data_IF_558603630589
#
_entry.id   IF_558603630589
#
_cell.length_a   1.000
_cell.length_b   1.000
_cell.length_c   1.000
_cell.angle_alpha   90.00
_cell.angle_beta   90.00
_cell.angle_gamma   90.00
#
_symmetry.space_group_name_H-M   'P 1'
#
loop_
_entity.id
_entity.type
_entity.pdbx_description
1 polymer ?
#
# COMPACT_ATOMS: atom_id res chain seq x y z
N UNK A 1 -17.12 2.00 24.47
CA UNK A 1 -16.28 2.74 25.52
C UNK A 1 -16.04 3.92 25.12
N UNK A 2 -16.76 5.17 26.19
CA UNK A 2 -16.01 5.96 26.01
C UNK A 2 -15.46 6.51 26.57
N UNK A 3 -14.57 7.65 25.54
CA UNK A 3 -13.19 8.67 25.96
C UNK A 3 -13.11 9.85 25.97
N UNK A 4 -12.70 10.13 26.85
CA UNK A 4 -12.66 11.88 26.55
C UNK A 4 -10.88 12.03 27.11
N UNK A 5 -10.18 12.96 26.68
CA UNK A 5 -8.99 13.33 26.63
C UNK A 5 -8.27 13.17 28.69
N UNK A 6 -9.68 13.49 29.61
CA UNK A 6 -8.38 12.85 30.65
C UNK A 6 -8.44 11.26 30.88
N UNK A 7 -9.66 10.83 30.70
CA UNK A 7 -9.31 8.81 30.77
C UNK A 7 -8.88 8.47 29.91
N UNK A 8 -8.38 9.46 28.58
CA UNK A 8 -7.60 8.33 27.56
C UNK A 8 -5.97 8.43 28.28
N UNK A 9 -5.72 9.78 28.65
CA UNK A 9 -4.51 9.88 29.32
C UNK A 9 -4.54 9.08 30.63
N UNK A 10 -5.12 8.56 31.69
CA UNK A 10 -5.44 7.48 32.39
C UNK A 10 -5.30 6.12 32.15
N UNK A 11 -5.92 5.66 31.42
CA UNK A 11 -6.13 4.49 30.26
C UNK A 11 -5.14 4.42 29.90
N UNK A 12 -5.09 4.68 28.80
CA UNK A 12 -3.80 4.88 27.58
C UNK A 12 -2.71 4.79 27.27
N UNK A 13 -2.25 6.26 27.81
CA UNK A 13 -1.10 6.73 27.92
C UNK A 13 0.20 5.97 28.20
N UNK A 14 -0.20 5.01 29.58
CA UNK A 14 1.04 3.84 29.47
C UNK A 14 0.74 2.38 28.87
N UNK A 15 -0.26 2.70 27.98
CA UNK A 15 -0.77 1.11 26.91
C UNK A 15 0.34 1.17 25.63
N UNK A 16 0.74 -0.24 25.76
CA UNK A 16 2.28 -0.92 24.35
C UNK A 16 1.46 -2.36 24.26
N UNK A 17 1.81 -2.38 23.32
CA UNK A 17 2.36 -1.53 21.73
C UNK A 17 1.82 -0.15 21.32
N UNK A 18 2.97 0.66 21.31
CA UNK A 18 2.46 1.85 20.07
C UNK A 18 1.67 1.48 18.99
N UNK A 19 2.24 0.50 18.24
CA UNK A 19 1.01 0.00 16.97
C UNK A 19 -0.32 -0.63 17.35
N UNK A 20 -0.84 -0.47 18.31
CA UNK A 20 -2.34 -0.29 18.95
C UNK A 20 -3.05 0.64 18.78
N UNK A 21 -2.02 1.70 18.34
CA UNK A 21 -2.70 3.44 18.30
C UNK A 21 -2.92 3.64 16.90
N UNK A 22 -4.44 3.69 16.25
CA UNK A 22 -4.42 4.84 14.85
C UNK A 22 -3.16 5.15 14.40
N UNK A 23 -3.07 5.14 13.28
CA UNK A 23 -2.21 5.34 12.48
C UNK A 23 -0.36 5.37 12.67
N UNK A 24 0.13 4.58 13.47
CA UNK A 24 1.35 3.91 14.32
C UNK A 24 1.16 2.93 13.86
N UNK A 25 2.09 2.45 12.65
CA UNK A 25 2.74 1.17 12.20
C UNK A 25 4.07 0.73 12.46
N UNK A 26 4.32 0.11 12.44
CA UNK A 26 5.81 -0.49 13.13
C UNK A 26 7.08 0.35 12.90
N UNK A 27 7.07 0.65 11.43
CA UNK A 27 7.96 2.34 11.24
C UNK A 27 8.11 3.08 11.92
N UNK A 28 6.64 3.46 12.29
CA UNK A 28 6.67 4.88 13.21
C UNK A 28 7.00 4.30 14.69
N UNK A 29 6.65 3.35 15.06
CA UNK A 29 6.87 2.27 16.44
C UNK A 29 8.13 2.71 16.21
N UNK A 30 8.83 1.94 15.49
CA UNK A 30 10.45 1.77 15.43
C UNK A 30 11.19 2.98 15.64
N UNK A 31 11.34 3.78 15.06
CA UNK A 31 11.52 5.18 15.13
C UNK A 31 11.23 5.89 16.61
N UNK A 32 10.14 5.86 16.98
CA UNK A 32 9.83 6.69 18.31
C UNK A 32 10.65 5.68 19.37
N UNK A 33 10.55 4.13 19.59
CA UNK A 33 11.10 3.29 20.17
C UNK A 33 13.03 3.56 20.46
N UNK A 34 13.32 3.83 19.44
CA UNK A 34 14.69 4.03 18.35
C UNK A 34 15.26 5.92 19.61
N UNK A 35 14.15 6.47 19.86
CA UNK A 35 14.29 7.85 20.99
C UNK A 35 13.38 7.55 22.00
N UNK A 36 13.54 6.48 22.71
CA UNK A 36 12.88 6.15 23.95
C UNK A 36 11.81 6.66 24.26
N UNK A 37 11.07 6.53 23.11
CA UNK A 37 9.23 6.98 23.27
C UNK A 37 8.59 5.38 23.17
N UNK A 38 8.43 4.92 24.29
CA UNK A 38 7.94 3.42 23.98
C UNK A 38 6.18 3.59 24.25
N UNK A 39 5.63 4.58 24.54
CA UNK A 39 4.14 4.75 24.88
C UNK A 39 3.19 6.09 24.33
N UNK A 40 1.90 6.59 23.81
CA UNK A 40 1.91 7.85 23.83
C UNK A 40 2.04 8.81 24.63
N UNK A 41 1.75 8.35 26.35
CA UNK A 41 2.17 9.44 26.76
C UNK A 41 3.73 9.68 26.85
N UNK A 42 4.82 8.93 26.08
CA UNK A 42 6.00 9.80 26.27
C UNK A 42 6.20 10.33 24.91
N UNK A 43 5.44 10.29 24.33
CA UNK A 43 5.36 11.23 22.82
C UNK A 43 4.70 12.21 22.89
N UNK A 44 3.46 12.45 24.27
CA UNK A 44 2.94 13.34 24.77
C UNK A 44 3.98 14.34 25.43
N UNK A 45 4.92 13.85 26.38
CA UNK A 45 5.76 14.59 27.21
C UNK A 45 7.00 14.96 26.53
N UNK A 46 7.31 14.22 25.20
CA UNK A 46 8.53 14.65 24.37
C UNK A 46 7.77 16.07 23.19
N UNK A 47 6.74 15.87 23.18
CA UNK A 47 6.24 17.42 22.50
C UNK A 47 5.96 18.75 23.09
N UNK A 48 6.21 18.65 23.98
CA UNK A 48 6.54 19.78 25.52
C UNK A 48 7.88 20.03 25.31
N UNK A 49 8.81 18.85 25.24
CA UNK A 49 9.84 19.19 25.77
C UNK A 49 11.00 19.43 24.64
N UNK A 50 10.44 18.61 23.35
CA UNK A 50 11.14 18.62 22.32
C UNK A 50 10.15 18.79 21.05
N UNK A 51 9.37 19.73 20.60
CA UNK A 51 8.27 19.49 19.52
C UNK A 51 8.23 18.81 18.25
N UNK A 52 10.02 19.98 18.05
CA UNK A 52 10.75 19.94 16.79
C UNK A 52 11.70 18.82 16.65
N UNK A 53 11.99 17.51 17.42
CA UNK A 53 12.27 16.53 16.85
C UNK A 53 11.58 15.98 16.27
N UNK A 54 9.86 15.67 16.93
CA UNK A 54 8.89 15.08 15.96
C UNK A 54 8.92 15.47 14.32
N UNK A 55 8.85 16.69 14.47
CA UNK A 55 8.74 17.31 13.32
C UNK A 55 9.67 16.91 12.22
N UNK A 56 10.82 16.89 12.64
CA UNK A 56 11.78 16.29 11.85
C UNK A 56 11.61 15.03 11.74
N UNK A 57 11.24 14.13 12.67
CA UNK A 57 10.80 12.66 11.99
C UNK A 57 10.27 12.21 11.30
N UNK A 58 9.12 13.13 11.35
CA UNK A 58 7.61 12.94 10.66
C UNK A 58 6.87 13.77 9.66
N UNK A 59 7.45 14.96 9.56
CA UNK A 59 7.14 15.99 8.90
C UNK A 59 5.70 16.63 9.20
N UNK A 60 5.08 17.10 8.54
CA UNK A 60 3.63 17.09 8.71
C UNK A 60 2.54 16.08 9.42
N UNK A 61 3.00 14.65 9.18
CA UNK A 61 2.25 13.86 10.19
C UNK A 61 2.72 13.83 11.19
N UNK A 62 3.80 14.93 12.07
CA UNK A 62 4.13 14.80 13.84
C UNK A 62 2.76 15.32 14.15
N UNK A 63 2.10 16.52 13.61
CA UNK A 63 1.05 17.62 14.58
C UNK A 63 0.12 16.44 14.91
N UNK A 64 -0.21 15.30 13.55
CA UNK A 64 -1.06 14.16 14.08
C UNK A 64 -0.63 13.43 15.02
N UNK A 65 0.43 12.88 15.81
CA UNK A 65 0.95 11.82 16.32
C UNK A 65 1.04 12.44 17.74
N UNK A 66 0.99 13.90 17.71
CA UNK A 66 1.05 14.80 18.97
C UNK A 66 -0.21 14.51 19.52
N UNK A 67 -1.50 15.45 18.26
CA UNK A 67 -2.84 15.51 19.30
C UNK A 67 -3.34 14.13 19.02
N UNK A 68 -3.28 12.79 18.55
CA UNK A 68 -3.44 11.35 19.42
C UNK A 68 -2.57 11.79 20.93
N UNK A 69 -1.48 11.61 20.60
CA UNK A 69 -0.90 11.52 21.97
C UNK A 69 -1.40 12.20 23.36
N UNK A 70 -1.84 13.49 23.33
CA UNK A 70 -2.70 14.31 23.68
C UNK A 70 -4.71 13.70 24.16
N UNK A 71 -4.23 12.98 23.10
CA UNK A 71 -5.93 12.38 23.28
C UNK A 71 -6.87 13.17 22.43
N UNK A 72 -6.40 13.96 21.74
CA UNK A 72 -6.96 14.80 20.84
C UNK A 72 -7.68 14.45 19.82
N UNK A 73 -8.49 14.63 18.82
CA UNK A 73 -9.17 13.93 17.35
C UNK A 73 -10.17 15.00 16.77
N UNK A 74 -9.44 15.68 15.73
CA UNK A 74 -10.39 16.78 15.88
C UNK A 74 -11.11 16.64 14.59
N UNK A 75 -10.73 15.23 13.71
CA UNK A 75 -11.80 14.93 12.98
C UNK A 75 -13.16 13.93 13.21
N UNK A 76 -14.61 14.54 12.65
CA UNK A 76 -15.25 13.98 13.25
C UNK A 76 -15.78 13.11 11.79
N UNK A 77 -16.96 11.97 12.21
CA UNK A 77 -17.58 10.87 11.50
C UNK A 77 -18.18 11.49 10.54
N UNK A 78 -18.49 12.99 10.50
CA UNK A 78 -19.19 13.89 9.44
C UNK A 78 -18.00 14.07 8.28
N UNK A 79 -16.98 14.50 9.01
CA UNK A 79 -16.16 14.75 8.13
C UNK A 79 -15.28 13.43 7.21
N UNK A 80 -15.16 12.38 7.82
CA UNK A 80 -14.84 11.23 7.26
C UNK A 80 -16.02 11.21 5.81
N UNK A 81 -17.17 11.29 6.53
CA UNK A 81 -17.87 10.70 5.29
C UNK A 81 -18.21 12.37 4.20
N UNK A 82 -17.98 12.95 4.15
CA UNK A 82 -17.94 14.45 3.70
C UNK A 82 -16.74 14.06 2.70
N UNK A 83 -15.38 13.54 3.49
CA UNK A 83 -14.09 13.55 2.55
C UNK A 83 -13.90 12.88 1.15
N UNK A 84 -13.51 13.87 0.34
CA UNK A 84 -13.09 13.57 -1.18
C UNK A 84 -11.78 13.27 -1.69
N UNK A 85 -11.21 12.34 -1.99
CA UNK A 85 -9.92 12.65 -2.23
C UNK A 85 -9.30 13.05 -3.15
N UNK A 86 -8.95 14.04 -3.32
CA UNK A 86 -8.36 14.86 -4.63
C UNK A 86 -7.77 13.74 -5.97
N UNK A 87 -7.65 12.79 -5.50
CA UNK A 87 -6.68 11.50 -6.33
C UNK A 87 -7.25 10.38 -6.12
N UNK A 88 -7.85 9.44 -6.70
CA UNK A 88 -8.21 7.76 -6.41
C UNK A 88 -7.61 6.90 -7.34
N UNK A 89 -7.56 5.76 -7.09
CA UNK A 89 -7.31 4.56 -7.23
C UNK A 89 -8.32 4.02 -7.55
N UNK A 90 -8.22 2.73 -8.08
CA UNK A 90 -8.81 1.14 -8.36
C UNK A 90 -7.91 0.49 -8.00
N UNK A 91 -7.70 -0.79 -6.99
CA UNK A 91 -6.76 -1.86 -7.01
C UNK A 91 -7.65 -3.28 -7.00
N UNK A 92 -6.94 -4.17 -7.13
CA UNK A 92 -7.02 -5.47 -7.55
C UNK A 92 -5.90 -6.43 -6.91
N UNK A 93 -6.12 -7.04 -5.79
CA UNK A 93 -5.00 -7.63 -5.25
C UNK A 93 -5.43 -9.02 -5.47
N UNK A 94 -4.56 -10.16 -5.62
CA UNK A 94 -4.98 -11.62 -5.78
C UNK A 94 -3.72 -12.66 -5.37
N UNK A 95 -3.64 -13.20 -4.37
CA UNK A 95 -2.91 -14.30 -3.45
C UNK A 95 -3.19 -15.79 -4.38
N UNK A 96 -2.64 -16.09 -5.19
CA UNK A 96 -2.69 -17.64 -5.59
C UNK A 96 -2.49 -18.50 -4.89
N UNK A 97 -3.45 -19.58 -4.78
CA UNK A 97 -3.46 -20.76 -4.17
C UNK A 97 -2.58 -21.47 -4.36
N UNK A 98 -1.85 -21.57 -5.39
CA UNK A 98 -0.12 -22.42 -5.38
C UNK A 98 0.60 -21.30 -6.14
N UNK A 99 2.04 -21.82 -6.03
CA UNK A 99 3.33 -20.78 -6.83
C UNK A 99 2.54 -21.07 -8.55
N UNK A 100 2.50 -20.09 -8.94
CA UNK A 100 2.17 -20.33 -10.81
C UNK A 100 3.68 -20.14 -11.17
N UNK A 101 3.41 -20.60 -12.78
CA UNK A 101 4.83 -19.90 -13.52
C UNK A 101 4.45 -18.76 -14.08
N UNK A 102 4.80 -17.65 -14.98
CA UNK A 102 4.98 -16.36 -15.56
C UNK A 102 3.40 -16.84 -16.44
N UNK A 103 3.83 -17.87 -17.27
CA UNK A 103 2.79 -18.06 -18.20
C UNK A 103 1.37 -18.19 -17.25
N UNK A 104 1.06 -19.00 -16.38
CA UNK A 104 -0.07 -18.88 -16.17
C UNK A 104 -0.97 -17.27 -14.61
N UNK A 105 0.48 -16.84 -14.45
CA UNK A 105 -0.23 -16.09 -13.81
C UNK A 105 0.03 -14.84 -14.29
N UNK A 106 0.47 -14.36 -15.80
CA UNK A 106 -0.55 -13.58 -16.98
C UNK A 106 -1.48 -13.75 -17.30
N UNK A 107 -2.26 -15.25 -17.21
CA UNK A 107 -3.80 -14.80 -17.87
C UNK A 107 -4.52 -14.59 -16.53
N UNK A 108 -3.97 -14.54 -14.92
CA UNK A 108 -4.72 -13.83 -13.94
C UNK A 108 -4.37 -12.62 -14.31
N UNK A 109 -3.35 -12.08 -14.17
CA UNK A 109 -3.38 -10.49 -15.20
C UNK A 109 -4.32 -10.08 -15.85
N UNK A 110 -4.59 -10.53 -17.12
CA UNK A 110 -5.37 -10.54 -18.14
C UNK A 110 -7.19 -10.32 -17.60
N UNK A 111 -7.28 -11.30 -16.53
CA UNK A 111 -8.72 -11.14 -15.48
C UNK A 111 -8.57 -10.53 -15.09
N UNK A 112 -7.41 -9.89 -14.26
CA UNK A 112 -7.67 -8.53 -13.51
C UNK A 112 -7.69 -7.53 -14.41
N UNK A 113 -6.86 -7.40 -15.26
CA UNK A 113 -7.23 -6.11 -16.76
C UNK A 113 -8.69 -6.04 -16.75
N UNK A 114 -9.55 -7.07 -17.15
CA UNK A 114 -10.70 -7.23 -17.73
C UNK A 114 -11.89 -6.77 -16.64
N UNK A 115 -11.42 -7.10 -15.51
CA UNK A 115 -12.48 -6.85 -14.58
C UNK A 115 -12.64 -5.42 -14.04
N UNK A 116 -11.28 -4.86 -13.85
CA UNK A 116 -10.92 -3.50 -13.40
C UNK A 116 -11.85 -2.49 -14.90
N UNK A 117 -11.16 -2.86 -15.88
CA UNK A 117 -11.84 -2.29 -17.21
C UNK A 117 -13.46 -2.02 -16.89
N UNK A 118 -13.98 -3.62 -16.67
CA UNK A 118 -15.30 -3.30 -15.91
C UNK A 118 -16.03 -2.73 -15.22
N UNK A 119 -15.02 -2.42 -13.55
CA UNK A 119 -15.16 -1.55 -12.42
C UNK A 119 -15.46 -0.29 -13.17
N UNK A 120 -14.51 0.09 -13.74
CA UNK A 120 -14.44 1.63 -14.13
C UNK A 120 -15.25 1.88 -15.21
N UNK A 121 -16.13 0.74 -16.22
CA UNK A 121 -17.17 1.81 -16.85
C UNK A 121 -18.44 1.21 -16.23
N UNK A 122 -18.68 0.63 -15.22
CA UNK A 122 -19.79 0.51 -14.23
C UNK A 122 -19.98 1.79 -13.42
N UNK A 123 -18.58 2.37 -12.92
CA UNK A 123 -18.43 3.52 -12.37
C UNK A 123 -18.57 4.44 -12.93
N UNK A 124 -18.74 4.67 -14.06
CA UNK A 124 -18.67 5.73 -15.59
C UNK A 124 -17.04 6.57 -15.34
N UNK A 125 -15.80 5.66 -14.40
CA UNK A 125 -14.47 6.65 -14.81
C UNK A 125 -13.62 6.10 -15.52
N UNK A 126 -12.60 6.49 -15.91
CA UNK A 126 -11.48 6.95 -16.82
C UNK A 126 -10.11 6.63 -15.81
N UNK A 127 -9.35 6.00 -16.58
CA UNK A 127 -7.71 6.19 -15.76
C UNK A 127 -6.69 6.22 -16.79
N UNK A 128 -5.82 6.91 -16.73
CA UNK A 128 -4.36 6.78 -17.68
C UNK A 128 -3.13 6.23 -17.07
N UNK A 129 -3.31 5.42 -16.12
CA UNK A 129 -2.10 5.29 -15.79
C UNK A 129 -2.59 3.53 -14.91
N UNK A 130 -1.56 2.48 -15.55
CA UNK A 130 -1.88 1.01 -14.89
C UNK A 130 -0.12 1.52 -14.01
N UNK A 131 -0.60 0.65 -12.57
CA UNK A 131 0.66 -0.24 -12.03
C UNK A 131 0.82 -1.51 -11.25
N UNK A 132 1.49 -2.27 -12.09
CA UNK A 132 1.58 -3.76 -11.55
C UNK A 132 2.74 -4.10 -10.38
N UNK A 133 2.25 -5.00 -9.48
CA UNK A 133 3.23 -5.43 -8.66
C UNK A 133 3.13 -7.06 -8.49
N UNK A 134 4.45 -7.67 -8.61
CA UNK A 134 4.00 -9.25 -8.94
C UNK A 134 5.15 -9.67 -7.97
N UNK A 135 4.53 -10.20 -6.98
CA UNK A 135 5.25 -11.03 -5.82
C UNK A 135 5.74 -12.48 -6.15
N UNK A 136 6.80 -12.66 -5.89
CA UNK A 136 7.04 -14.44 -5.74
C UNK A 136 7.50 -15.27 -5.10
N UNK A 137 6.98 -16.46 -5.35
CA UNK A 137 7.00 -17.65 -4.43
C UNK A 137 8.28 -18.15 -3.57
N UNK A 138 8.30 -18.29 -2.37
CA UNK A 138 9.37 -18.80 -1.63
C UNK A 138 10.24 -20.39 -2.53
N UNK A 139 9.57 -20.96 -3.45
CA UNK A 139 9.44 -22.09 -3.83
C UNK A 139 10.81 -21.73 -5.24
N UNK A 140 10.61 -20.70 -5.72
CA UNK A 140 11.54 -19.67 -6.46
C UNK A 140 12.87 -19.93 -5.90
N UNK A 141 13.24 -20.01 -4.84
CA UNK A 141 14.62 -19.92 -3.85
C UNK A 141 15.19 -21.44 -3.16
N UNK A 142 13.70 -22.18 -3.37
CA UNK A 142 14.61 -23.64 -2.81
C UNK A 142 14.36 -24.61 -3.77
N UNK A 143 13.82 -24.56 -4.84
CA UNK A 143 14.40 -25.05 -5.93
C UNK A 143 15.35 -25.03 -6.67
N UNK A 144 16.23 -25.72 -6.82
CA UNK A 144 17.85 -25.30 -7.11
C UNK A 144 17.89 -24.92 -8.66
N UNK A 145 17.02 -25.57 -9.77
CA UNK A 145 16.73 -25.30 -11.00
C UNK A 145 16.56 -24.09 -11.00
N UNK A 146 15.77 -23.35 -10.05
CA UNK A 146 15.07 -21.99 -10.58
C UNK A 146 16.29 -21.50 -9.92
N UNK A 147 16.61 -21.08 -8.67
CA UNK A 147 17.45 -20.67 -7.81
C UNK A 147 18.96 -20.20 -8.53
N UNK A 148 19.31 -21.35 -8.92
CA UNK A 148 20.45 -21.50 -9.94
C UNK A 148 20.36 -20.39 -11.24
N UNK A 149 19.54 -20.12 -11.94
CA UNK A 149 19.39 -18.83 -12.72
C UNK A 149 18.82 -17.81 -12.19
N UNK A 150 18.56 -17.60 -11.30
CA UNK A 150 18.16 -16.07 -10.77
C UNK A 150 19.45 -15.65 -10.01
N UNK A 151 19.75 -14.27 -10.54
CA UNK A 151 21.19 -13.44 -9.81
C UNK A 151 20.24 -12.15 -9.17
N UNK A 152 18.77 -12.10 -9.40
CA UNK A 152 18.72 -11.01 -8.94
C UNK A 152 18.35 -10.89 -7.39
N UNK A 153 18.23 -9.41 -6.33
CA UNK A 153 17.62 -9.34 -5.49
C UNK A 153 16.84 -10.18 -4.38
N UNK A 154 17.47 -10.27 -3.12
CA UNK A 154 16.67 -11.37 -2.35
C UNK A 154 16.23 -10.59 -1.02
N UNK A 155 15.41 -10.49 -0.88
CA UNK A 155 14.67 -9.82 0.55
C UNK A 155 13.53 -10.37 1.44
N UNK A 156 13.32 -10.15 2.04
CA UNK A 156 12.88 -10.41 3.58
C UNK A 156 11.26 -10.55 3.60
N UNK A 157 10.15 -11.07 3.57
CA UNK A 157 8.90 -10.64 3.70
C UNK A 157 8.92 -10.57 4.82
N UNK A 158 7.13 -9.93 5.21
CA UNK A 158 6.79 -9.95 6.71
C UNK A 158 6.58 -11.41 7.52
N UNK A 159 7.27 -12.19 7.28
CA UNK A 159 7.41 -13.33 7.87
C UNK A 159 8.64 -13.86 8.21
N UNK A 160 9.63 -12.75 7.81
CA UNK A 160 11.13 -13.74 7.88
C UNK A 160 11.15 -14.70 7.05
N UNK A 161 10.79 -14.41 5.73
CA UNK A 161 11.16 -15.73 4.79
C UNK A 161 11.90 -14.98 4.01
N UNK A 162 12.90 -15.42 2.93
CA UNK A 162 13.50 -15.47 2.25
C UNK A 162 12.73 -15.44 1.19
N UNK A 163 12.40 -14.24 0.07
CA UNK A 163 11.92 -14.14 -1.00
C UNK A 163 12.81 -13.35 -2.48
N UNK A 164 12.51 -13.75 -3.77
CA UNK A 164 13.37 -13.15 -4.82
C UNK A 164 12.28 -11.26 -4.31
N UNK A 165 13.11 -10.59 -4.83
CA UNK A 165 12.27 -8.75 -4.82
C UNK A 165 11.37 -9.21 -5.85
N UNK A 166 10.27 -8.31 -5.31
CA UNK A 166 8.95 -7.94 -6.44
C UNK A 166 9.33 -7.69 -7.54
N UNK A 167 8.84 -7.55 -8.77
CA UNK A 167 8.46 -7.23 -9.66
C UNK A 167 7.74 -6.04 -9.49
N UNK A 168 7.99 -4.67 -10.18
CA UNK A 168 6.96 -3.53 -9.74
C UNK A 168 7.02 -2.27 -11.49
N UNK A 169 6.35 -2.41 -11.48
CA UNK A 169 6.49 -1.09 -12.51
C UNK A 169 5.16 -0.32 -12.87
N UNK A 170 5.34 0.91 -13.23
CA UNK A 170 3.99 2.02 -14.07
C UNK A 170 4.13 1.81 -15.21
N UNK A 171 3.02 1.88 -15.91
CA UNK A 171 2.45 2.48 -17.41
C UNK A 171 1.48 3.47 -17.39
N UNK A 172 1.99 4.53 -17.89
CA UNK A 172 1.14 5.56 -18.32
C UNK A 172 0.93 5.11 -19.71
N UNK A 173 -0.71 5.56 -19.82
CA UNK A 173 -1.71 5.46 -21.51
C UNK A 173 -1.29 6.89 -21.91
N UNK A 174 -1.93 7.00 -22.75
CA UNK A 174 -1.69 8.04 -24.09
C UNK A 174 -3.11 8.78 -24.05
N UNK A 175 -4.00 8.43 -23.29
CA UNK A 175 -5.41 8.98 -23.12
C UNK A 175 -6.03 8.39 -21.68
N UNK A 176 -6.99 9.24 -21.13
CA UNK A 176 -7.83 8.62 -20.51
C UNK A 176 -9.08 7.79 -20.81
N UNK A 177 -8.92 6.50 -20.21
CA UNK A 177 -9.72 5.45 -20.91
C UNK A 177 -10.66 4.79 -19.61
N UNK A 178 -11.42 3.90 -20.20
CA UNK A 178 -11.78 2.74 -19.69
C UNK A 178 -12.28 1.30 -20.46
N UNK A 179 -11.49 1.05 -21.73
CA UNK A 179 -11.33 0.76 -22.28
C UNK A 179 -10.25 -1.00 -22.01
N UNK A 180 -11.19 -1.89 -22.13
CA UNK A 180 -10.89 -3.21 -21.58
C UNK A 180 -9.90 -3.59 -22.62
N UNK A 181 -9.42 -3.42 -23.97
CA UNK A 181 -8.29 -3.65 -24.69
C UNK A 181 -7.36 -2.80 -24.64
N UNK A 182 -7.60 -1.32 -24.39
CA UNK A 182 -6.40 -0.51 -23.69
C UNK A 182 -6.00 -0.68 -22.71
N UNK A 183 -6.33 -0.73 -21.35
CA UNK A 183 -6.09 -1.70 -20.34
C UNK A 183 -5.13 -3.56 -20.12
N UNK A 184 -5.89 -3.74 -21.06
CA UNK A 184 -5.39 -5.25 -20.98
C UNK A 184 -4.08 -5.30 -22.08
N UNK A 185 -3.42 -4.46 -23.26
CA UNK A 185 -2.10 -4.09 -23.73
C UNK A 185 -1.32 -3.06 -22.70
N UNK A 186 -2.00 -2.36 -21.97
CA UNK A 186 -0.91 -1.34 -21.30
C UNK A 186 0.04 -2.65 -20.03
N UNK A 187 -1.27 -3.65 -19.49
CA UNK A 187 -1.11 -4.45 -18.35
C UNK A 187 -0.17 -6.03 -18.71
N UNK A 188 -0.25 -6.16 -20.04
CA UNK A 188 0.20 -7.42 -20.10
C UNK A 188 1.69 -7.13 -20.90
N UNK A 189 1.93 -6.01 -21.73
CA UNK A 189 2.90 -5.16 -21.70
C UNK A 189 3.98 -4.91 -21.14
N UNK A 190 3.21 -4.55 -19.88
CA UNK A 190 4.12 -3.95 -18.43
C UNK A 190 4.51 -5.06 -17.74
N UNK A 191 3.77 -6.59 -17.65
CA UNK A 191 3.60 -8.10 -16.92
C UNK A 191 5.31 -8.54 -17.76
N UNK A 192 4.92 -8.30 -19.13
CA UNK A 192 6.53 -8.79 -20.14
C UNK A 192 7.53 -8.54 -19.85
N UNK A 193 7.49 -6.98 -19.51
CA UNK A 193 8.33 -5.91 -19.25
C UNK A 193 9.25 -6.30 -18.02
N UNK A 194 8.62 -6.66 -16.52
CA UNK A 194 8.89 -6.00 -15.39
C UNK A 194 9.68 -7.78 -14.78
N UNK A 195 8.54 -8.87 -15.37
CA UNK A 195 8.53 -9.99 -14.80
C UNK A 195 9.76 -11.18 -14.92
N UNK A 196 10.29 -11.78 -14.29
CA UNK A 196 11.13 -12.58 -14.27
C UNK A 196 10.57 -14.01 -15.04
N UNK A 197 10.58 -14.29 -15.62
CA UNK A 197 9.73 -15.34 -16.46
C UNK A 197 10.25 -16.70 -16.37
N UNK A 198 11.13 -17.00 -15.47
CA UNK A 198 11.89 -18.33 -14.69
C UNK A 198 11.61 -18.49 -13.54
N UNK A 199 11.26 -17.02 -12.42
CA UNK A 199 10.49 -17.35 -11.31
C UNK A 199 8.80 -17.88 -10.76
N UNK A 200 8.67 -18.60 -9.85
CA UNK A 200 7.40 -18.49 -9.40
C UNK A 200 6.54 -17.67 -8.73
N UNK A 201 5.35 -17.42 -9.36
CA UNK A 201 4.66 -16.21 -8.86
C UNK A 201 3.31 -16.82 -7.51
N UNK A 202 3.13 -15.85 -6.40
CA UNK A 202 2.66 -15.88 -5.66
C UNK A 202 1.31 -14.85 -5.37
N UNK A 203 1.77 -13.84 -5.74
CA UNK A 203 0.49 -12.87 -5.59
C UNK A 203 0.88 -11.59 -6.46
N UNK A 204 -0.33 -11.26 -7.11
CA UNK A 204 -0.23 -10.39 -7.82
C UNK A 204 -1.34 -8.50 -7.61
N UNK A 205 -0.97 -7.74 -7.73
CA UNK A 205 -1.89 -6.93 -7.21
C UNK A 205 -1.30 -5.69 -8.52
N UNK A 206 -2.71 -5.47 -9.03
CA UNK A 206 -2.83 -4.57 -10.23
C UNK A 206 -3.96 -3.11 -9.40
N UNK A 207 -3.31 -2.13 -9.90
CA UNK A 207 -3.83 -0.64 -9.94
C UNK A 207 -4.09 0.08 -10.90
N UNK A 208 -5.05 0.66 -11.03
CA UNK A 208 -5.17 2.13 -11.65
C UNK A 208 -5.70 3.59 -10.96
N UNK A 209 -4.58 4.15 -11.33
CA UNK A 209 -4.34 5.49 -10.45
C UNK A 209 -4.59 6.37 -11.53
N UNK A 210 -4.73 7.89 -11.27
CA UNK A 210 -5.36 9.07 -12.02
C UNK A 210 -6.74 8.73 -12.31
N UNK A 211 -7.55 8.71 -11.80
CA UNK A 211 -9.00 8.28 -12.10
C UNK A 211 -9.69 9.50 -11.85
N UNK A 212 -10.43 10.04 -12.95
CA UNK A 212 -11.23 10.81 -13.48
C UNK A 212 -12.65 10.21 -13.77
N UNK A 213 -14.11 11.16 -13.44
CA UNK A 213 -15.04 10.99 -13.85
C UNK A 213 -15.51 11.25 -14.96
N UNK A 214 -15.66 10.26 -16.07
CA UNK A 214 -16.11 10.68 -17.71
C UNK A 214 -16.48 12.01 -18.13
N UNK A 215 -17.48 12.38 -17.58
CA UNK A 215 -18.45 13.73 -17.95
C UNK A 215 -17.27 14.77 -17.45
N UNK A 216 -16.38 14.62 -16.61
CA UNK A 216 -15.23 15.76 -16.38
C UNK A 216 -13.99 15.72 -17.14
N UNK A 217 -13.80 14.71 -17.86
CA UNK A 217 -12.88 14.52 -18.91
C UNK A 217 -13.18 14.95 -19.88
N UNK A 218 -12.80 16.39 -20.21
CA UNK A 218 -12.85 16.98 -21.65
C UNK A 218 -12.13 16.38 -23.04
N UNK A 219 -13.07 15.82 -23.93
CA UNK A 219 -12.33 15.33 -25.32
C UNK A 219 -11.25 16.07 -26.04
#
# INVERSE_FOLDING_TARGET
AELDEMSYREKLWAHRPLTSFWRIGAGIAERLERCGMYTMGDVARMSVVNEHMLYRMFGVNAELIIDHAWGWEPVTIADVKRYRPATSSLSSGQVLTEPYTSRMARNVVKEMAENIALDLLDKRLLTNQVVLTVGYDTQSLADERISGMYDGPVTTDRYGRRVPKHAHGTRNLERMTSSASDLLNAVCNLYDDIVNKNLLIRRITLVVNNIAEEDKVKN
#
